data_IF_619224820317
#
_entry.id   IF_619224820317
#
_cell.length_a   1.000
_cell.length_b   1.000
_cell.length_c   1.000
_cell.angle_alpha   90.00
_cell.angle_beta   90.00
_cell.angle_gamma   90.00
#
_symmetry.space_group_name_H-M   'P 1'
#
loop_
_entity.id
_entity.type
_entity.pdbx_description
1 polymer ?
#
# COMPACT_ATOMS: atom_id res chain seq x y z
N UNK A 1 -12.22 -0.81 -1.03
CA UNK A 1 -10.74 -1.98 -0.99
C UNK A 1 -11.21 -1.70 0.97
N UNK A 2 -10.62 -2.71 1.68
CA UNK A 2 -10.58 -2.82 2.92
C UNK A 2 -9.03 -1.98 3.37
N UNK A 3 -7.97 -2.44 2.32
CA UNK A 3 -7.00 -2.18 3.15
C UNK A 3 -6.03 -1.67 1.41
N UNK A 4 -5.46 -0.25 1.84
CA UNK A 4 -4.70 0.40 0.37
C UNK A 4 -3.38 -0.42 1.05
N UNK A 5 -2.28 -0.64 0.67
CA UNK A 5 -0.81 -0.43 0.88
C UNK A 5 -0.17 0.31 -0.85
N UNK A 6 0.58 1.47 -0.25
CA UNK A 6 1.33 2.79 -1.37
C UNK A 6 2.40 2.73 -0.65
N UNK A 7 3.69 2.00 -1.53
CA UNK A 7 4.94 1.98 -1.22
C UNK A 7 5.18 3.75 -1.11
N UNK A 8 5.62 4.18 0.33
CA UNK A 8 5.75 5.77 0.44
C UNK A 8 7.35 6.16 -0.18
N UNK A 9 7.04 5.93 -1.26
CA UNK A 9 8.63 6.49 -1.96
C UNK A 9 8.43 7.88 -2.33
N UNK A 10 8.92 8.60 -0.99
CA UNK A 10 8.68 10.23 -0.90
C UNK A 10 7.12 9.88 -0.36
N UNK A 11 6.82 11.39 0.27
CA UNK A 11 5.70 11.50 1.00
C UNK A 11 5.04 12.05 -0.37
N UNK A 12 5.60 13.56 -1.48
CA UNK A 12 5.20 13.84 -2.08
C UNK A 12 4.29 13.15 -3.30
N UNK A 13 5.09 11.83 -3.38
CA UNK A 13 4.31 10.77 -4.24
C UNK A 13 3.01 10.18 -3.78
N UNK A 14 3.31 10.20 -2.51
CA UNK A 14 2.00 9.31 -1.99
C UNK A 14 0.84 10.62 -1.80
N UNK A 15 1.21 11.54 -1.49
CA UNK A 15 0.06 12.66 -1.69
C UNK A 15 -0.50 12.80 -3.32
N UNK A 16 0.42 13.37 -4.25
CA UNK A 16 -0.19 13.16 -5.82
C UNK A 16 -1.41 11.88 -6.14
N UNK A 17 -0.76 10.51 -5.72
CA UNK A 17 -1.51 9.49 -6.10
C UNK A 17 -3.01 9.32 -5.72
N UNK A 18 -2.94 9.74 -3.62
CA UNK A 18 -4.01 9.58 -3.30
C UNK A 18 -4.89 10.89 -3.42
N UNK A 19 -4.22 11.86 -3.91
CA UNK A 19 -5.52 12.86 -4.46
C UNK A 19 -5.62 12.63 -6.35
N UNK A 20 -4.99 11.97 -6.81
CA UNK A 20 -5.45 11.58 -7.86
C UNK A 20 -6.55 10.39 -7.55
N UNK A 21 -6.84 9.66 -6.50
CA UNK A 21 -7.55 8.63 -6.71
C UNK A 21 -8.80 9.46 -6.22
N UNK A 22 -9.10 10.54 -5.19
CA UNK A 22 -9.94 11.14 -4.84
C UNK A 22 -10.52 10.01 -3.40
N UNK A 23 -9.52 10.05 -2.32
CA UNK A 23 -9.27 9.41 -1.23
C UNK A 23 -9.92 10.70 -0.41
N UNK A 24 -11.19 10.14 0.82
CA UNK A 24 -11.84 10.91 1.12
C UNK A 24 -11.01 10.56 3.10
N UNK A 25 -11.07 11.42 3.88
CA UNK A 25 -10.55 10.99 5.18
C UNK A 25 -10.65 10.00 5.52
N UNK A 26 -11.89 9.07 5.49
CA UNK A 26 -12.35 8.45 6.11
C UNK A 26 -11.56 6.96 5.25
N UNK A 27 -11.41 6.97 3.93
CA UNK A 27 -9.96 6.65 3.40
C UNK A 27 -8.90 6.15 3.56
N UNK A 28 -8.33 7.67 3.90
CA UNK A 28 -7.05 7.33 4.28
C UNK A 28 -6.47 6.46 5.95
N UNK A 29 -7.77 6.21 6.50
CA UNK A 29 -7.27 5.43 8.19
C UNK A 29 -7.10 3.57 7.19
N UNK A 30 -7.26 3.51 5.89
CA UNK A 30 -7.00 2.14 5.39
C UNK A 30 -6.38 2.24 4.82
N UNK A 31 -5.24 3.16 4.58
CA UNK A 31 -3.99 3.48 3.70
C UNK A 31 -2.64 2.93 4.98
N UNK A 32 -2.29 2.10 4.38
CA UNK A 32 -0.37 1.60 5.07
C UNK A 32 -0.68 1.87 6.61
N UNK A 33 -1.81 1.01 7.18
CA UNK A 33 -1.88 1.10 8.53
C UNK A 33 -0.91 0.30 9.54
N UNK A 34 0.16 -0.21 8.98
CA UNK A 34 0.92 -1.06 9.71
C UNK A 34 3.03 0.18 9.52
N UNK A 35 2.57 1.07 8.75
CA UNK A 35 3.37 1.87 8.35
C UNK A 35 4.03 1.39 6.93
N UNK A 36 5.07 1.71 5.83
CA UNK A 36 5.45 1.89 4.91
C UNK A 36 7.09 2.36 4.84
N UNK A 37 7.37 2.78 3.44
CA UNK A 37 8.59 2.91 2.68
C UNK A 37 9.23 3.99 3.79
N UNK A 38 8.73 5.28 4.79
CA UNK A 38 8.69 6.29 5.26
C UNK A 38 9.46 6.11 6.60
N UNK A 39 8.24 4.72 6.80
CA UNK A 39 8.05 4.87 8.74
C UNK A 39 9.79 3.10 8.54
N UNK A 40 9.39 2.44 8.16
CA UNK A 40 10.19 1.44 7.88
C UNK A 40 11.65 0.86 7.44
N UNK A 41 11.31 1.44 5.98
CA UNK A 41 12.48 1.90 5.10
C UNK A 41 12.26 1.27 3.90
N UNK A 42 12.70 1.29 2.93
CA UNK A 42 12.69 0.86 1.45
C UNK A 42 13.69 0.27 0.61
N UNK A 43 14.24 -1.16 1.08
CA UNK A 43 15.08 -2.08 0.78
C UNK A 43 14.53 -2.55 -0.63
N UNK A 44 14.75 -2.09 -1.69
CA UNK A 44 14.26 -2.22 -2.85
C UNK A 44 13.69 -3.68 -3.03
N UNK A 45 15.11 -4.83 -2.85
CA UNK A 45 14.98 -6.13 -3.30
C UNK A 45 13.80 -6.90 -2.52
N UNK A 46 12.83 -6.18 -1.56
CA UNK A 46 12.28 -7.12 -0.21
C UNK A 46 11.10 -6.39 0.17
N UNK A 47 10.77 -4.89 -0.53
CA UNK A 47 9.37 -4.19 -0.27
C UNK A 47 8.06 -4.82 -0.62
N UNK A 48 8.46 -4.90 -1.72
CA UNK A 48 6.99 -6.26 -2.15
C UNK A 48 6.77 -7.48 -2.04
N UNK A 49 7.57 -7.95 -0.81
CA UNK A 49 7.20 -9.41 -0.50
C UNK A 49 6.84 -9.16 1.10
N UNK A 50 7.17 -7.67 1.67
CA UNK A 50 7.00 -7.39 2.65
C UNK A 50 5.60 -6.71 2.98
N UNK A 51 5.28 -5.92 2.11
CA UNK A 51 4.05 -5.42 2.18
C UNK A 51 3.17 -6.47 1.76
N UNK A 52 3.19 -7.41 0.93
CA UNK A 52 2.24 -8.75 0.56
C UNK A 52 2.18 -9.24 1.58
N UNK A 53 2.57 -9.69 2.07
CA UNK A 53 3.21 -10.33 3.44
C UNK A 53 2.33 -10.08 4.69
N UNK A 54 2.58 -8.50 5.35
CA UNK A 54 2.22 -7.86 6.05
C UNK A 54 0.36 -7.43 5.86
N UNK A 55 0.39 -7.10 4.78
CA UNK A 55 -1.32 -6.62 4.67
C UNK A 55 -2.42 -8.30 4.60
N UNK A 56 -1.42 -9.30 3.56
CA UNK A 56 -2.15 -10.41 3.91
C UNK A 56 -2.48 -10.61 5.34
N UNK A 57 -1.87 -10.52 6.31
CA UNK A 57 -1.93 -10.95 7.70
C UNK A 57 -2.72 -10.39 8.21
N UNK A 58 -2.90 -8.70 8.01
CA UNK A 58 -3.57 -7.79 8.18
C UNK A 58 -5.17 -7.81 8.03
N UNK A 59 -5.47 -8.21 6.83
CA UNK A 59 -6.37 -9.00 5.69
C UNK A 59 -7.06 -10.61 7.02
N UNK A 60 -6.38 -11.14 7.48
CA UNK A 60 -6.77 -11.87 8.20
C UNK A 60 -7.35 -12.05 9.27
N UNK A 61 -6.57 -10.87 10.32
CA UNK A 61 -6.52 -10.80 11.45
C UNK A 61 -8.35 -9.50 11.80
N UNK A 62 -8.13 -9.12 10.68
CA UNK A 62 -9.66 -7.64 10.90
C UNK A 62 -10.62 -8.51 9.57
N UNK A 63 -10.67 -9.94 8.94
CA UNK A 63 -11.46 -10.05 8.44
C UNK A 63 -11.48 -9.07 7.01
N UNK A 64 -11.11 -8.17 7.10
CA UNK A 64 -11.15 -7.37 5.29
C UNK A 64 -11.27 -8.97 4.48
N UNK A 65 -11.43 -8.49 2.84
CA UNK A 65 -11.53 -9.51 1.98
C UNK A 65 -10.81 -8.49 0.60
N UNK A 66 -10.33 -7.72 0.34
CA UNK A 66 -9.72 -7.14 -0.77
C UNK A 66 -8.22 -5.96 -0.28
N UNK A 67 -7.45 -6.30 -0.87
CA UNK A 67 -5.84 -5.36 -0.79
C UNK A 67 -5.47 -4.79 -2.22
N UNK A 68 -5.21 -3.50 -1.82
CA UNK A 68 -4.60 -3.05 -2.99
C UNK A 68 -3.41 -2.46 -2.84
N UNK A 69 -2.66 -3.34 -3.58
CA UNK A 69 -0.82 -2.92 -3.33
C UNK A 69 -0.46 -2.33 -4.36
N UNK A 70 -0.13 -1.25 -4.09
CA UNK A 70 1.11 -0.22 -5.13
C UNK A 70 2.58 0.10 -5.36
N UNK A 71 3.04 0.16 -6.03
CA UNK A 71 4.88 0.77 -5.89
C UNK A 71 4.76 0.99 -7.01
N UNK A 72 6.30 2.23 -6.76
CA UNK A 72 6.85 2.20 -8.15
C UNK A 72 8.19 1.18 -8.68
N UNK A 73 8.22 0.99 -10.06
CA UNK A 73 9.08 -0.14 -10.58
C UNK A 73 10.52 0.05 -10.87
N UNK A 74 10.57 1.52 -10.87
CA UNK A 74 11.98 1.77 -11.10
C UNK A 74 11.48 2.99 -12.65
N UNK A 75 12.65 3.81 -12.72
CA UNK A 75 12.15 4.81 -13.96
C UNK A 75 10.89 5.41 -14.34
N UNK A 76 10.21 5.75 -12.98
CA UNK A 76 8.82 6.19 -13.29
C UNK A 76 7.76 5.50 -13.70
N UNK A 77 7.57 4.16 -13.09
CA UNK A 77 6.89 3.62 -13.64
C UNK A 77 6.23 2.93 -12.25
N UNK A 78 5.03 2.78 -12.57
CA UNK A 78 3.99 1.90 -11.01
C UNK A 78 3.73 0.41 -11.66
N UNK A 79 3.20 -0.03 -10.64
CA UNK A 79 2.99 -1.36 -10.35
C UNK A 79 1.59 -0.79 -9.56
N UNK A 80 0.31 -2.16 -9.89
CA UNK A 80 -0.48 -1.77 -8.76
C UNK A 80 -1.44 -3.51 -8.94
N UNK A 81 -2.05 -3.97 -7.77
CA UNK A 81 -2.37 -5.12 -7.72
C UNK A 81 -3.62 -5.10 -6.76
N UNK A 82 -4.22 -5.88 -7.40
CA UNK A 82 -5.53 -6.40 -5.94
C UNK A 82 -5.52 -7.67 -6.15
N UNK A 83 -5.29 -8.05 -4.31
CA UNK A 83 -5.41 -9.23 -4.09
C UNK A 83 -7.08 -9.50 -3.24
N UNK A 84 -7.22 -10.64 -3.32
CA UNK A 84 -8.57 -11.27 -2.36
C UNK A 84 -8.34 -12.63 -1.26
N UNK A 85 -8.95 -12.32 -0.06
CA UNK A 85 -8.62 -12.97 0.78
C UNK A 85 -9.30 -14.73 0.41
N UNK A 86 -8.94 -15.58 0.53
CA UNK A 86 -9.34 -16.76 0.30
C UNK A 86 -10.23 -17.05 1.36
#
# INVERSE_FOLDING_TARGET
MDLIELNEDFAAQVLAVTRTWGLSDEDWERVNVNGSGISLGHPVGATGARILAMASRHLQRTGGRYLLETMCIGGGQGLAAVFERA
#
